data_IF_457512654860
#
_entry.id   IF_457512654860
#
_cell.length_a   1.000
_cell.length_b   1.000
_cell.length_c   1.000
_cell.angle_alpha   90.00
_cell.angle_beta   90.00
_cell.angle_gamma   90.00
#
_symmetry.space_group_name_H-M   'P 1'
#
loop_
_entity.id
_entity.type
_entity.pdbx_description
1 polymer ?
#
# COMPACT_ATOMS: atom_id res chain seq x y z
N UNK A 1 39.21 43.89 20.63
CA UNK A 1 38.05 43.06 21.26
C UNK A 1 37.52 43.00 20.12
N UNK A 2 37.30 41.39 19.71
CA UNK A 2 36.14 41.01 18.25
C UNK A 2 35.78 41.26 17.32
N UNK A 3 36.90 41.59 16.29
CA UNK A 3 36.57 41.49 15.23
C UNK A 3 37.26 40.18 14.24
N UNK A 4 37.17 38.99 15.34
CA UNK A 4 37.92 37.11 15.02
C UNK A 4 36.68 37.09 15.04
N UNK A 5 35.48 37.23 15.65
CA UNK A 5 34.04 36.01 15.23
C UNK A 5 33.25 36.46 14.92
N UNK A 6 33.56 37.61 13.77
CA UNK A 6 32.55 37.90 12.48
C UNK A 6 33.06 37.41 11.39
N UNK A 7 34.02 36.57 11.13
CA UNK A 7 34.30 35.78 10.29
C UNK A 7 33.88 34.33 10.06
N UNK A 8 34.02 33.90 11.24
CA UNK A 8 33.36 32.49 12.14
C UNK A 8 31.88 32.58 11.96
N UNK A 9 31.53 33.48 12.31
CA UNK A 9 29.88 33.87 12.74
C UNK A 9 28.94 33.85 11.02
N UNK A 10 29.86 34.17 9.41
CA UNK A 10 29.42 33.65 8.76
C UNK A 10 29.33 32.51 7.95
N UNK A 11 30.15 31.57 8.31
CA UNK A 11 30.12 30.23 7.87
C UNK A 11 29.29 29.50 8.36
N UNK A 12 29.07 29.69 9.71
CA UNK A 12 28.12 28.81 9.99
C UNK A 12 26.49 28.74 10.01
N UNK A 13 25.95 30.23 9.41
CA UNK A 13 24.94 30.47 8.32
C UNK A 13 24.72 29.98 7.27
N UNK A 14 25.89 28.93 6.22
CA UNK A 14 25.67 28.75 4.79
C UNK A 14 25.85 26.94 5.26
N UNK A 15 25.52 26.27 6.50
CA UNK A 15 25.42 24.81 6.64
C UNK A 15 24.13 24.74 6.87
N UNK A 16 22.94 25.90 6.47
CA UNK A 16 21.56 25.45 7.61
C UNK A 16 20.67 25.59 5.79
N UNK A 17 21.60 25.61 4.42
CA UNK A 17 20.88 25.67 2.82
C UNK A 17 20.78 24.46 2.33
N UNK A 18 21.38 23.30 2.72
CA UNK A 18 21.38 22.32 2.26
C UNK A 18 19.77 21.34 3.29
N UNK A 19 18.97 21.85 3.68
CA UNK A 19 17.72 21.76 3.99
C UNK A 19 16.69 21.18 2.70
N UNK A 20 16.76 19.72 2.65
CA UNK A 20 16.35 18.48 1.69
C UNK A 20 16.01 19.41 0.16
N UNK A 21 17.12 19.07 -0.27
CA UNK A 21 16.36 18.32 -1.71
C UNK A 21 15.16 17.37 -1.77
N UNK A 22 14.05 17.50 -1.67
CA UNK A 22 12.62 16.79 -2.03
C UNK A 22 12.75 16.16 -3.33
N UNK A 23 14.16 15.06 -3.45
CA UNK A 23 14.17 14.59 -4.56
C UNK A 23 12.44 13.71 -4.54
N UNK A 24 11.56 13.86 -4.69
CA UNK A 24 10.30 13.16 -4.44
C UNK A 24 10.40 12.23 -5.91
N UNK A 25 10.46 10.78 -5.90
CA UNK A 25 10.50 10.03 -6.82
C UNK A 25 9.67 10.66 -8.18
N UNK A 26 9.98 11.48 -9.20
CA UNK A 26 9.20 11.33 -10.16
C UNK A 26 8.18 12.90 -10.14
N UNK A 27 7.99 13.37 -11.03
CA UNK A 27 7.18 14.56 -11.63
C UNK A 27 5.98 14.00 -10.57
N UNK A 28 5.43 14.56 -9.95
CA UNK A 28 4.13 14.05 -8.90
C UNK A 28 3.12 14.75 -10.12
N UNK A 29 3.32 15.80 -10.45
CA UNK A 29 2.32 16.34 -12.07
C UNK A 29 1.98 15.20 -12.86
N UNK A 30 2.47 14.67 -13.54
CA UNK A 30 2.15 13.64 -14.03
C UNK A 30 1.43 12.13 -13.55
N UNK A 31 1.66 11.71 -12.43
CA UNK A 31 1.04 10.99 -11.51
C UNK A 31 0.25 11.28 -10.45
N UNK A 32 -1.06 11.32 -10.14
CA UNK A 32 -1.59 11.82 -8.86
C UNK A 32 -2.87 10.19 -8.24
N UNK A 33 -2.67 10.22 -6.82
CA UNK A 33 -3.51 9.14 -6.33
C UNK A 33 -4.20 9.68 -5.35
N UNK A 34 -5.19 9.37 -4.47
CA UNK A 34 -6.20 9.67 -3.64
C UNK A 34 -5.62 8.94 -2.69
N UNK A 35 -4.47 7.54 -2.99
CA UNK A 35 -4.49 6.78 -1.35
C UNK A 35 -3.38 5.92 -1.99
N UNK A 36 -2.13 5.95 -1.77
CA UNK A 36 -1.69 5.31 -1.54
C UNK A 36 -1.09 3.76 -0.94
N UNK A 37 -2.14 3.52 0.17
CA UNK A 37 -2.02 2.14 1.46
C UNK A 37 -3.92 1.93 0.72
N UNK A 38 -4.05 0.57 0.49
CA UNK A 38 -5.16 -0.13 0.62
C UNK A 38 -5.14 -1.12 1.80
N UNK A 39 -6.50 -0.97 2.59
CA UNK A 39 -6.32 -1.56 3.67
C UNK A 39 -7.95 -1.95 3.50
N UNK A 40 -8.26 -3.60 3.11
CA UNK A 40 -8.85 -4.50 2.51
C UNK A 40 -9.22 -5.48 4.31
N UNK A 41 -10.93 -5.60 4.39
CA UNK A 41 -11.15 -6.00 5.59
C UNK A 41 -10.72 -7.51 5.56
N UNK A 42 -10.60 -8.46 6.88
CA UNK A 42 -10.62 -10.21 6.67
C UNK A 42 -12.30 -10.74 5.97
N UNK A 43 -13.33 -10.37 6.21
CA UNK A 43 -14.59 -10.75 5.55
C UNK A 43 -14.53 -10.10 3.79
N UNK A 44 -13.29 -9.63 3.73
CA UNK A 44 -13.17 -9.14 2.02
C UNK A 44 -14.08 -7.72 1.86
N UNK A 45 -14.16 -6.93 0.62
CA UNK A 45 -14.85 -5.89 0.36
C UNK A 45 -14.08 -5.23 -1.19
N UNK A 46 -14.40 -4.04 -0.53
CA UNK A 46 -13.92 -3.28 -1.86
C UNK A 46 -13.33 -2.09 -1.77
N UNK A 47 -12.26 -1.66 -2.43
CA UNK A 47 -11.99 0.02 -1.87
C UNK A 47 -11.60 1.24 -3.19
N UNK A 48 -12.08 1.74 -3.33
CA UNK A 48 -11.97 2.84 -4.21
C UNK A 48 -11.27 3.60 -4.31
N UNK A 49 -10.17 4.20 -5.18
CA UNK A 49 -9.36 5.01 -4.93
C UNK A 49 -9.38 6.41 -6.47
N UNK A 50 -8.72 7.70 -6.37
CA UNK A 50 -8.86 7.90 -7.91
C UNK A 50 -7.21 8.10 -8.34
N UNK A 51 -7.17 7.56 -9.53
CA UNK A 51 -5.86 7.88 -10.14
C UNK A 51 -5.65 8.91 -11.31
N UNK A 52 -5.46 9.91 -10.92
CA UNK A 52 -5.15 11.36 -11.82
C UNK A 52 -4.00 10.98 -12.46
N UNK A 53 -3.85 10.72 -14.03
CA UNK A 53 -2.39 10.41 -14.53
C UNK A 53 -2.45 11.36 -16.27
N UNK A 54 -1.19 11.75 -16.39
CA UNK A 54 -1.33 12.69 -17.72
C UNK A 54 -1.28 11.62 -19.14
N UNK A 55 -0.76 10.66 -19.07
CA UNK A 55 -0.58 9.75 -20.00
C UNK A 55 -1.47 8.03 -19.84
N UNK A 56 -1.09 7.14 -20.76
CA UNK A 56 -1.69 5.71 -20.14
C UNK A 56 -1.22 5.17 -19.25
N UNK A 57 -1.68 4.38 -18.65
CA UNK A 57 -1.23 3.49 -16.85
C UNK A 57 -1.74 2.15 -16.92
N UNK A 58 -1.04 1.13 -15.87
CA UNK A 58 -1.66 0.26 -15.74
C UNK A 58 -0.28 -0.04 -14.44
N UNK A 59 -1.51 -1.47 -13.39
CA UNK A 59 -0.96 -1.59 -12.61
C UNK A 59 -0.13 -2.67 -13.04
N UNK A 60 1.12 -3.04 -12.33
CA UNK A 60 2.01 -4.27 -12.32
C UNK A 60 1.87 -5.10 -10.96
N UNK A 61 2.55 -6.70 -11.23
CA UNK A 61 2.67 -7.39 -9.85
C UNK A 61 1.14 -7.64 -9.19
N UNK A 62 0.18 -7.77 -9.65
CA UNK A 62 -1.02 -7.91 -9.35
C UNK A 62 -1.04 -9.35 -8.53
N UNK A 63 -1.63 -9.67 -7.24
CA UNK A 63 -1.45 -10.99 -6.96
C UNK A 63 -2.64 -11.31 -7.33
N UNK A 64 -2.78 -12.66 -7.19
CA UNK A 64 -4.49 -13.36 -7.81
C UNK A 64 -5.45 -13.40 -6.79
N UNK A 65 -5.04 -12.70 -5.39
CA UNK A 65 -5.81 -12.68 -4.40
C UNK A 65 -6.65 -11.13 -4.58
N UNK A 66 -6.03 -10.60 -5.29
CA UNK A 66 -6.58 -9.30 -5.69
C UNK A 66 -7.30 -8.74 -7.01
N UNK A 67 -8.42 -8.09 -6.88
CA UNK A 67 -8.89 -8.11 -7.99
C UNK A 67 -9.03 -6.50 -8.15
N UNK A 68 -8.58 -5.76 -9.47
CA UNK A 68 -8.17 -4.12 -9.48
C UNK A 68 -9.12 -4.01 -10.91
N UNK A 69 -9.88 -3.09 -10.91
CA UNK A 69 -11.12 -2.31 -11.73
C UNK A 69 -10.87 -1.02 -12.17
N UNK A 70 -10.53 -0.49 -13.16
CA UNK A 70 -9.92 -0.98 -13.91
C UNK A 70 -8.57 -1.21 -13.72
N UNK A 71 -7.80 -2.14 -14.16
CA UNK A 71 -6.35 -2.53 -14.38
C UNK A 71 -5.07 -1.72 -14.76
N UNK A 72 -5.70 -0.47 -15.67
CA UNK A 72 -5.05 -0.08 -16.93
C UNK A 72 -6.56 0.76 -17.16
N UNK A 73 -5.68 2.23 -17.39
CA UNK A 73 -6.40 3.73 -17.72
C UNK A 73 -5.57 4.36 -19.34
N UNK A 74 -6.22 5.57 -19.49
CA UNK A 74 -5.63 6.67 -20.24
C UNK A 74 -5.28 7.70 -18.97
N UNK A 75 -5.16 8.64 -19.75
CA UNK A 75 -4.90 10.28 -19.51
C UNK A 75 -6.09 10.65 -18.31
N UNK A 76 -6.24 11.50 -17.80
CA UNK A 76 -7.24 11.81 -17.03
C UNK A 76 -7.70 11.00 -15.68
N UNK A 77 -8.82 11.36 -15.35
CA UNK A 77 -9.45 11.24 -13.40
C UNK A 77 -9.81 9.77 -13.79
N UNK A 78 -9.47 8.54 -13.15
CA UNK A 78 -10.64 7.29 -13.23
C UNK A 78 -10.55 6.62 -11.89
N UNK A 79 -11.21 6.66 -11.61
CA UNK A 79 -12.35 5.70 -10.48
C UNK A 79 -11.37 4.18 -10.50
N UNK A 80 -10.23 3.93 -9.53
CA UNK A 80 -10.11 2.50 -9.64
C UNK A 80 -10.59 1.98 -8.04
N UNK A 81 -11.18 0.45 -8.62
CA UNK A 81 -11.51 -0.31 -7.24
C UNK A 81 -10.90 -1.55 -6.99
N UNK A 82 -10.07 -1.76 -6.19
CA UNK A 82 -9.31 -3.12 -5.01
C UNK A 82 -10.33 -3.47 -4.69
N UNK A 83 -10.45 -4.94 -5.02
CA UNK A 83 -11.22 -5.91 -4.21
C UNK A 83 -10.74 -7.37 -4.04
N UNK A 84 -11.18 -8.20 -2.83
CA UNK A 84 -10.63 -9.29 -2.49
C UNK A 84 -11.73 -9.72 -1.66
N UNK A 85 -11.81 -11.34 -1.69
CA UNK A 85 -12.49 -12.09 -1.47
C UNK A 85 -12.45 -11.96 0.18
N UNK A 86 -12.90 -13.14 1.22
CA UNK A 86 -12.80 -13.06 2.30
C UNK A 86 -11.69 -13.87 2.33
N UNK A 87 -10.96 -13.55 3.50
CA UNK A 87 -9.46 -14.37 4.19
C UNK A 87 -9.61 -14.25 5.69
N UNK A 88 -9.41 -15.82 6.27
CA UNK A 88 -8.92 -15.95 7.40
C UNK A 88 -7.11 -15.86 7.17
N UNK A 89 -7.01 -15.67 7.08
CA UNK A 89 -4.97 -15.05 6.27
C UNK A 89 -4.83 -13.84 6.51
N UNK A 90 -3.52 -13.00 7.29
CA UNK A 90 -3.27 -11.61 6.77
C UNK A 90 -2.40 -11.72 5.51
N UNK A 91 -2.84 -10.74 4.45
CA UNK A 91 -2.14 -10.67 2.83
C UNK A 91 -1.88 -9.23 2.70
N UNK A 92 -0.44 -9.17 2.06
CA UNK A 92 -0.28 -7.66 1.74
C UNK A 92 0.77 -8.25 0.24
N UNK A 93 0.44 -7.04 -0.71
CA UNK A 93 1.22 -7.06 -1.89
C UNK A 93 1.39 -5.41 -2.12
N UNK A 94 2.55 -5.40 -2.85
CA UNK A 94 3.37 -4.43 -2.92
C UNK A 94 3.22 -3.92 -4.91
N UNK A 95 2.31 -3.34 -5.05
CA UNK A 95 1.72 -3.11 -6.42
C UNK A 95 2.55 -1.84 -7.12
N UNK A 96 2.85 -1.66 -8.10
CA UNK A 96 3.37 -0.69 -9.15
C UNK A 96 2.48 0.69 -10.27
N UNK A 97 2.25 1.51 -10.76
CA UNK A 97 1.60 2.15 -11.45
C UNK A 97 2.52 2.65 -12.30
N UNK A 98 2.82 2.61 -13.70
CA UNK A 98 3.73 3.65 -14.33
C UNK A 98 2.80 4.64 -15.38
N UNK A 99 3.28 5.60 -15.42
CA UNK A 99 3.22 7.14 -16.36
C UNK A 99 4.51 7.27 -17.15
N UNK A 100 4.76 7.06 -17.75
CA UNK A 100 5.61 7.70 -18.72
C UNK A 100 7.29 6.79 -18.10
N UNK A 101 7.92 8.00 -17.20
CA UNK A 101 9.06 8.11 -16.30
C UNK A 101 8.53 7.59 -15.37
N UNK A 102 7.65 8.36 -14.97
CA UNK A 102 7.23 8.26 -12.98
C UNK A 102 6.55 6.97 -12.97
N UNK A 103 6.66 6.58 -11.61
CA UNK A 103 6.35 5.02 -11.36
C UNK A 103 6.11 5.23 -9.70
N UNK A 104 4.66 4.89 -9.14
CA UNK A 104 4.12 4.76 -7.83
C UNK A 104 3.69 3.51 -7.01
N UNK A 105 4.70 3.37 -6.15
CA UNK A 105 4.31 2.31 -5.38
C UNK A 105 2.46 1.98 -4.89
N UNK A 106 1.98 1.33 -4.20
CA UNK A 106 0.85 0.63 -3.47
C UNK A 106 1.29 -0.20 -2.72
N UNK A 107 0.61 -0.40 -1.03
CA UNK A 107 0.83 -1.51 -0.24
C UNK A 107 -0.70 -1.65 -0.27
N UNK A 108 -1.31 -2.94 -0.65
CA UNK A 108 -2.33 -3.33 -0.31
C UNK A 108 -2.64 -4.41 0.68
N UNK A 109 -3.27 -4.49 1.54
CA UNK A 109 -2.88 -5.19 2.92
C UNK A 109 -4.35 -5.91 2.69
N UNK A 110 -4.96 -6.97 3.18
CA UNK A 110 -6.26 -7.44 3.59
C UNK A 110 -5.95 -8.42 5.17
N UNK A 111 -6.24 -7.19 6.03
CA UNK A 111 -5.64 -8.40 8.02
C UNK A 111 -6.22 -9.47 7.85
N UNK A 112 -6.16 -9.91 9.02
CA UNK A 112 -6.86 -11.25 9.69
C UNK A 112 -7.44 -11.06 9.58
N UNK A 113 -8.64 -11.55 9.68
CA UNK A 113 -9.94 -12.11 10.71
C UNK A 113 -10.04 -12.05 12.36
N UNK A 114 -9.96 -11.35 13.02
CA UNK A 114 -10.53 -11.41 14.55
C UNK A 114 -11.94 -12.57 14.25
N UNK A 115 -12.27 -12.93 13.87
CA UNK A 115 -13.21 -13.83 13.95
C UNK A 115 -12.82 -14.24 15.60
N UNK A 116 -14.41 -14.01 16.10
CA UNK A 116 -14.30 -15.44 17.34
C UNK A 116 -13.76 -16.65 16.97
N UNK A 117 -12.69 -17.51 17.26
CA UNK A 117 -12.66 -18.48 17.14
C UNK A 117 -13.62 -19.81 17.65
N UNK A 118 -14.66 -20.02 16.92
CA UNK A 118 -15.94 -20.91 17.20
C UNK A 118 -14.78 -22.47 17.21
N UNK A 119 -14.70 -22.77 18.72
CA UNK A 119 -13.86 -23.92 18.94
C UNK A 119 -14.73 -25.02 18.25
N UNK A 120 -13.23 -26.01 17.64
CA UNK A 120 -13.98 -27.14 16.46
C UNK A 120 -13.99 -28.27 17.32
N UNK A 121 -14.90 -28.89 17.33
CA UNK A 121 -14.61 -30.46 17.92
C UNK A 121 -13.40 -31.43 16.91
N UNK A 122 -12.96 -32.19 17.92
CA UNK A 122 -11.78 -33.09 17.54
C UNK A 122 -12.21 -33.70 15.95
N UNK A 123 -13.68 -34.10 15.74
CA UNK A 123 -14.11 -35.01 14.68
C UNK A 123 -13.63 -33.80 13.40
N UNK A 124 -14.03 -32.44 13.61
CA UNK A 124 -13.75 -31.46 12.59
C UNK A 124 -12.59 -31.12 12.33
N UNK A 125 -11.82 -31.36 13.57
CA UNK A 125 -10.19 -31.57 13.51
C UNK A 125 -9.67 -32.35 12.57
N UNK A 126 -10.13 -33.49 12.44
CA UNK A 126 -9.29 -34.37 11.64
C UNK A 126 -10.19 -35.22 10.85
N UNK A 127 -11.33 -33.81 10.12
CA UNK A 127 -11.60 -34.21 8.67
C UNK A 127 -11.18 -32.95 7.87
N UNK A 128 -10.46 -31.84 8.97
CA UNK A 128 -10.03 -30.33 8.30
C UNK A 128 -8.64 -30.94 7.33
N UNK A 129 -8.47 -29.76 6.62
CA UNK A 129 -7.23 -29.96 5.74
C UNK A 129 -5.78 -29.99 6.85
N UNK A 130 -4.98 -30.85 6.71
CA UNK A 130 -3.66 -30.27 7.34
C UNK A 130 -2.89 -29.63 7.03
N UNK A 131 -2.55 -29.02 8.06
CA UNK A 131 -1.50 -27.72 8.50
C UNK A 131 -2.73 -25.99 8.82
N UNK A 132 -3.62 -26.88 8.98
CA UNK A 132 -4.80 -25.38 9.39
C UNK A 132 -4.57 -25.53 11.03
N UNK A 133 -4.44 -24.48 11.47
CA UNK A 133 -4.54 -24.04 13.08
C UNK A 133 -5.87 -24.24 13.70
N UNK A 134 -6.49 -24.70 14.13
CA UNK A 134 -8.11 -24.69 14.94
C UNK A 134 -7.62 -24.57 16.40
N UNK A 135 -8.86 -23.78 16.82
CA UNK A 135 -9.11 -24.07 18.67
C UNK A 135 -10.29 -25.15 18.68
N UNK A 136 -9.60 -26.27 19.71
CA UNK A 136 -9.70 -27.53 20.09
C UNK A 136 -11.09 -27.01 21.26
N UNK A 137 -12.48 -27.67 21.59
CA UNK A 137 -13.00 -27.38 22.23
C UNK A 137 -12.65 -28.38 23.34
N UNK A 138 -12.04 -28.08 24.14
CA UNK A 138 -11.78 -29.03 26.02
C UNK A 138 -12.82 -29.79 26.26
N UNK A 139 -12.99 -31.01 26.48
CA UNK A 139 -13.59 -31.91 26.97
C UNK A 139 -13.52 -31.71 28.68
#
# INVERSE_FOLDING_TARGET
MKLRYLLTAFVATLAFAVGCVDQLPGDLASLQVSSSYISIPPAGGSQTITVKATEAWAFNSVPDWLTITPSSGGAGEIAVTFSAGESLDTRAAELSIKVGANEQFFNVTQQVGSGELTPSTCAEIIAGPVGKTYQAEGV
#
